data_IF_101117757290
#
_entry.id   IF_101117757290
#
_cell.length_a   1.000
_cell.length_b   1.000
_cell.length_c   1.000
_cell.angle_alpha   90.00
_cell.angle_beta   90.00
_cell.angle_gamma   90.00
#
_symmetry.space_group_name_H-M   'P 1'
#
loop_
_entity.id
_entity.type
_entity.pdbx_description
1 polymer ?
#
# COMPACT_ATOMS: atom_id res chain seq x y z
N UNK A 1 -69.60 -9.20 -5.42
CA UNK A 1 -69.38 -10.50 -4.88
C UNK A 1 -68.53 -11.49 -5.52
N UNK A 2 -67.71 -11.92 -5.29
CA UNK A 2 -66.75 -13.07 -5.92
C UNK A 2 -65.59 -12.50 -6.70
N UNK A 3 -64.03 -12.48 -6.26
CA UNK A 3 -62.69 -12.42 -6.39
C UNK A 3 -61.95 -11.64 -5.34
N UNK A 4 -61.93 -12.75 -4.42
CA UNK A 4 -60.77 -12.35 -3.43
C UNK A 4 -60.52 -14.04 -2.81
N UNK A 5 -59.84 -14.69 -3.52
CA UNK A 5 -59.31 -16.18 -2.97
C UNK A 5 -58.44 -16.52 -4.45
N UNK A 6 -57.17 -16.03 -4.47
CA UNK A 6 -56.12 -17.29 -4.74
C UNK A 6 -54.67 -16.22 -4.86
N UNK A 7 -53.92 -16.81 -3.61
CA UNK A 7 -52.59 -16.40 -3.39
C UNK A 7 -52.40 -16.52 -1.95
N UNK A 8 -51.63 -18.27 -2.20
CA UNK A 8 -51.12 -19.06 -0.94
C UNK A 8 -49.58 -18.70 -1.52
N UNK A 9 -48.40 -18.39 -0.42
CA UNK A 9 -47.31 -18.88 -0.27
C UNK A 9 -46.42 -19.01 -1.03
N UNK A 10 -45.40 -18.31 -1.56
CA UNK A 10 -44.22 -18.43 -1.73
C UNK A 10 -43.14 -17.39 -0.01
N UNK A 11 -43.43 -17.36 0.69
CA UNK A 11 -42.89 -16.69 1.61
C UNK A 11 -41.74 -17.86 2.13
N UNK A 12 -41.18 -18.62 2.06
CA UNK A 12 -40.22 -19.57 2.24
C UNK A 12 -38.77 -18.83 2.21
N UNK A 13 -39.20 -17.82 3.35
CA UNK A 13 -37.65 -17.24 3.63
C UNK A 13 -36.62 -18.47 4.53
N UNK A 14 -35.66 -19.12 3.58
CA UNK A 14 -34.33 -20.23 4.36
C UNK A 14 -33.33 -18.90 4.84
N UNK A 15 -34.12 -18.96 6.24
CA UNK A 15 -33.51 -18.55 7.61
C UNK A 15 -32.18 -19.81 7.83
N UNK A 16 -31.13 -19.48 6.97
CA UNK A 16 -29.95 -20.08 7.43
C UNK A 16 -29.91 -20.02 9.07
N UNK A 17 -30.22 -20.72 9.47
CA UNK A 17 -29.61 -20.57 11.13
C UNK A 17 -28.07 -20.62 11.47
N UNK A 18 -27.37 -19.80 11.67
CA UNK A 18 -25.65 -19.49 11.12
C UNK A 18 -25.87 -20.34 13.29
N UNK A 19 -24.86 -21.35 12.95
CA UNK A 19 -24.85 -22.24 14.31
C UNK A 19 -23.86 -21.21 15.30
N UNK A 20 -24.51 -20.76 16.65
CA UNK A 20 -24.23 -20.33 17.54
C UNK A 20 -22.53 -19.85 17.64
N UNK A 21 -21.77 -20.49 17.46
CA UNK A 21 -20.53 -20.42 17.53
C UNK A 21 -19.98 -19.50 16.48
N UNK A 22 -20.41 -19.42 15.16
CA UNK A 22 -20.62 -18.32 14.08
C UNK A 22 -20.86 -17.11 14.42
N UNK A 23 -21.58 -16.97 15.12
CA UNK A 23 -22.55 -15.54 15.47
C UNK A 23 -21.72 -14.95 16.81
N UNK A 24 -20.79 -15.49 17.58
CA UNK A 24 -19.79 -15.15 18.72
C UNK A 24 -18.42 -15.20 17.98
N UNK A 25 -18.09 -15.92 16.94
CA UNK A 25 -16.45 -15.18 16.25
C UNK A 25 -16.85 -14.17 15.50
N UNK A 26 -17.92 -13.96 14.72
CA UNK A 26 -18.03 -12.79 13.45
C UNK A 26 -18.07 -11.19 14.89
N UNK A 27 -19.18 -11.69 15.67
CA UNK A 27 -18.84 -10.21 16.89
C UNK A 27 -17.51 -10.07 17.81
N UNK A 28 -16.84 -11.21 17.99
CA UNK A 28 -15.86 -11.02 18.20
C UNK A 28 -14.66 -10.15 17.51
N UNK A 29 -14.99 -10.50 16.38
CA UNK A 29 -13.31 -9.90 15.00
C UNK A 29 -14.59 -8.03 14.54
N UNK A 30 -15.47 -8.19 14.45
CA UNK A 30 -16.50 -6.80 14.55
C UNK A 30 -15.84 -6.09 15.59
N UNK A 31 -15.69 -6.42 17.16
CA UNK A 31 -15.44 -5.85 18.24
C UNK A 31 -13.80 -5.64 18.42
N UNK A 32 -13.31 -6.20 17.93
CA UNK A 32 -11.80 -6.42 17.63
C UNK A 32 -11.39 -5.31 16.25
N UNK A 33 -12.07 -5.63 15.45
CA UNK A 33 -12.05 -4.11 14.07
C UNK A 33 -12.44 -2.88 14.69
N UNK A 34 -13.36 -2.73 15.73
CA UNK A 34 -13.65 -1.60 16.21
C UNK A 34 -12.96 -1.02 16.89
N UNK A 35 -12.33 -1.82 18.09
CA UNK A 35 -11.08 -1.58 18.92
C UNK A 35 -9.93 -1.40 17.85
N UNK A 36 -9.87 -1.77 17.05
CA UNK A 36 -8.47 -1.20 15.92
C UNK A 36 -8.84 0.25 15.40
N UNK A 37 -9.85 0.36 14.95
CA UNK A 37 -9.98 1.68 14.20
C UNK A 37 -10.23 2.73 15.13
N UNK A 38 -10.50 2.65 16.92
CA UNK A 38 -10.91 3.43 18.08
C UNK A 38 -9.06 3.70 18.37
N UNK A 39 -8.05 2.61 18.40
CA UNK A 39 -6.85 3.08 18.44
C UNK A 39 -6.18 3.84 17.63
N UNK A 40 -6.59 3.81 16.20
CA UNK A 40 -6.23 4.36 15.44
C UNK A 40 -6.71 6.01 14.91
N UNK A 41 -7.78 6.50 15.78
CA UNK A 41 -8.26 7.88 15.85
C UNK A 41 -7.84 8.52 16.93
N UNK A 42 -6.65 8.55 17.20
CA UNK A 42 -5.66 9.26 18.51
C UNK A 42 -6.24 11.05 18.04
N UNK A 43 -6.25 11.54 19.05
CA UNK A 43 -6.86 13.46 18.48
C UNK A 43 -5.01 13.45 17.78
N UNK A 44 -4.69 14.49 17.09
CA UNK A 44 -3.56 15.06 17.20
C UNK A 44 -3.23 15.94 18.47
N UNK A 45 -2.29 15.69 18.74
CA UNK A 45 -1.84 16.39 19.75
C UNK A 45 -1.27 17.72 19.30
N UNK A 46 -2.08 18.86 19.40
CA UNK A 46 -1.95 20.47 19.06
C UNK A 46 -0.52 20.73 20.25
N UNK A 47 0.89 20.11 19.65
CA UNK A 47 1.71 21.14 20.28
C UNK A 47 3.33 20.79 20.24
N UNK A 48 3.58 21.62 19.18
CA UNK A 48 4.86 21.31 18.46
C UNK A 48 5.04 22.71 17.68
N UNK A 49 5.02 23.74 18.69
CA UNK A 49 5.58 25.03 18.21
C UNK A 49 6.78 25.44 18.46
N UNK A 50 7.76 24.82 17.52
CA UNK A 50 9.39 25.53 17.67
C UNK A 50 10.39 24.24 18.00
N UNK A 51 10.53 22.86 16.28
CA UNK A 51 12.01 22.29 16.56
C UNK A 51 13.01 23.25 16.95
N UNK A 52 13.72 22.65 18.46
CA UNK A 52 14.76 23.33 18.62
C UNK A 52 15.85 23.29 17.43
N UNK A 53 16.24 22.00 16.92
CA UNK A 53 16.78 22.22 15.98
C UNK A 53 16.51 22.75 14.63
N UNK A 54 15.80 23.74 14.40
CA UNK A 54 15.35 24.25 13.02
C UNK A 54 16.84 25.21 12.38
N UNK A 55 16.73 24.45 11.52
CA UNK A 55 17.80 25.46 10.44
C UNK A 55 17.19 26.71 10.06
N UNK A 56 17.80 27.56 10.48
CA UNK A 56 17.95 29.36 10.28
C UNK A 56 18.02 29.65 8.94
N UNK A 57 17.48 30.52 8.48
CA UNK A 57 17.78 30.75 6.72
C UNK A 57 17.58 32.38 7.27
N UNK A 58 18.72 33.09 7.43
CA UNK A 58 18.51 34.81 7.67
C UNK A 58 19.51 35.35 6.23
N UNK A 59 18.82 36.48 6.06
CA UNK A 59 19.12 36.99 5.13
C UNK A 59 18.74 36.70 3.52
N UNK A 60 19.27 36.74 2.43
CA UNK A 60 18.67 36.57 1.05
C UNK A 60 19.48 35.98 0.47
N UNK A 61 18.66 34.89 0.29
CA UNK A 61 19.19 33.21 -0.64
C UNK A 61 18.45 33.18 -1.84
N UNK A 62 19.14 33.43 -2.68
CA UNK A 62 18.65 33.44 -4.29
C UNK A 62 18.25 31.94 -5.13
N UNK A 63 18.15 30.79 -4.24
CA UNK A 63 17.71 29.22 -4.26
C UNK A 63 16.89 28.62 -3.35
N UNK A 64 16.11 27.52 -4.04
CA UNK A 64 15.38 26.88 -3.48
C UNK A 64 16.18 26.08 -2.08
N UNK A 65 15.27 26.35 -0.83
CA UNK A 65 15.68 26.16 0.18
C UNK A 65 15.39 24.45 0.97
N UNK A 66 16.05 23.81 0.97
CA UNK A 66 15.64 21.85 1.22
C UNK A 66 16.03 21.97 2.98
N UNK A 67 14.84 21.37 3.55
CA UNK A 67 15.26 20.64 4.46
C UNK A 67 15.02 19.14 4.89
N UNK A 68 15.70 18.54 4.95
CA UNK A 68 15.56 16.99 5.58
C UNK A 68 15.81 16.52 6.57
N UNK A 69 14.55 16.10 7.34
CA UNK A 69 14.79 15.50 8.80
C UNK A 69 14.32 16.93 9.59
N UNK A 70 14.74 18.17 9.49
CA UNK A 70 14.50 19.05 10.04
C UNK A 70 13.84 20.22 9.58
N UNK A 71 13.37 21.02 10.76
CA UNK A 71 12.22 22.36 10.78
C UNK A 71 13.05 23.29 9.77
N UNK A 72 12.73 24.29 9.09
CA UNK A 72 13.38 25.34 8.42
C UNK A 72 12.50 26.24 8.89
N UNK A 73 13.30 27.52 9.60
CA UNK A 73 12.80 28.83 9.80
C UNK A 73 13.16 29.67 9.20
N UNK A 74 12.39 30.63 8.39
CA UNK A 74 13.23 31.79 7.45
C UNK A 74 13.14 33.18 7.74
N UNK A 75 13.88 33.79 8.14
CA UNK A 75 13.95 35.06 9.15
C UNK A 75 14.14 36.35 7.98
N UNK A 76 15.11 36.01 6.64
CA UNK A 76 15.21 36.42 5.34
C UNK A 76 14.48 36.49 4.35
N UNK A 77 15.30 36.48 3.22
CA UNK A 77 14.28 36.51 2.03
C UNK A 77 14.36 35.52 1.04
N UNK A 78 13.68 34.18 0.81
CA UNK A 78 14.26 33.52 -0.31
C UNK A 78 13.25 33.84 -1.73
N UNK A 79 14.32 33.24 -2.41
CA UNK A 79 13.63 34.02 -4.19
C UNK A 79 12.93 33.29 -4.84
N UNK A 80 13.34 31.75 -4.69
CA UNK A 80 13.08 30.88 -5.49
C UNK A 80 11.88 29.63 -4.96
N UNK A 81 12.23 29.40 -3.79
CA UNK A 81 10.81 28.33 -2.64
C UNK A 81 11.78 27.60 -1.67
N UNK A 82 10.81 27.31 -1.16
CA UNK A 82 11.28 26.42 0.43
C UNK A 82 10.48 25.17 0.24
N UNK A 83 11.06 24.11 0.88
CA UNK A 83 10.36 22.90 1.55
C UNK A 83 11.20 21.59 2.10
N UNK A 84 10.52 21.11 3.09
CA UNK A 84 10.85 20.66 4.33
C UNK A 84 10.00 19.19 4.13
N UNK A 85 10.76 18.41 4.22
CA UNK A 85 10.84 16.73 4.38
C UNK A 85 11.62 16.23 5.98
N UNK A 86 9.68 16.26 6.54
CA UNK A 86 9.75 15.68 8.04
C UNK A 86 10.38 16.61 9.17
N UNK A 87 9.68 17.87 8.31
CA UNK A 87 10.13 18.97 9.44
C UNK A 87 9.07 20.30 8.91
N UNK A 88 8.98 21.60 9.87
CA UNK A 88 8.00 22.36 9.87
C UNK A 88 8.87 23.00 8.61
N UNK A 89 7.94 24.30 8.16
CA UNK A 89 8.48 25.38 7.43
C UNK A 89 7.98 26.77 8.17
N UNK A 90 8.66 27.00 8.79
CA UNK A 90 8.08 28.79 9.62
C UNK A 90 8.77 29.83 8.54
N UNK A 91 7.16 30.73 8.34
CA UNK A 91 7.84 31.96 7.40
C UNK A 91 7.73 33.02 8.46
N UNK A 92 8.62 33.66 8.64
CA UNK A 92 8.61 34.76 9.46
C UNK A 92 8.93 36.27 8.65
N UNK A 93 9.69 35.93 7.44
CA UNK A 93 10.33 36.83 6.02
C UNK A 93 9.27 36.69 5.17
N UNK A 94 10.37 36.47 3.69
CA UNK A 94 9.35 36.20 2.28
C UNK A 94 9.71 35.30 2.02
N UNK A 95 9.01 34.61 1.49
CA UNK A 95 9.57 33.43 0.28
C UNK A 95 8.58 34.28 -1.12
N UNK A 96 9.49 34.13 -1.94
CA UNK A 96 9.09 35.32 -3.55
C UNK A 96 7.96 33.86 -4.00
N UNK A 97 8.50 32.26 -3.90
CA UNK A 97 8.23 31.15 -4.63
C UNK A 97 7.30 30.13 -3.26
N UNK A 98 7.90 29.21 -4.18
CA UNK A 98 6.47 27.63 -3.37
C UNK A 98 7.11 27.49 -2.12
N UNK A 99 5.98 26.80 -1.25
CA UNK A 99 6.26 26.74 0.03
C UNK A 99 5.94 25.09 0.18
N UNK A 100 6.67 24.45 0.36
CA UNK A 100 6.03 23.11 0.80
C UNK A 100 6.43 22.34 2.01
N UNK A 101 5.74 21.71 2.62
CA UNK A 101 6.06 20.66 3.75
C UNK A 101 5.80 19.10 3.63
N UNK A 102 6.60 18.09 3.88
CA UNK A 102 5.79 16.95 3.58
C UNK A 102 6.32 16.26 5.29
N UNK A 103 5.07 15.83 6.04
CA UNK A 103 5.08 15.29 7.30
C UNK A 103 5.74 16.20 8.21
N UNK A 104 5.23 17.57 7.83
CA UNK A 104 5.04 18.66 8.34
C UNK A 104 4.59 19.46 8.60
N UNK A 105 4.45 21.08 8.96
CA UNK A 105 3.51 21.69 8.78
C UNK A 105 3.81 23.52 8.51
N UNK A 106 3.24 24.06 7.50
CA UNK A 106 3.89 25.73 6.99
C UNK A 106 2.98 26.26 7.97
N UNK A 107 4.22 27.61 9.03
CA UNK A 107 3.68 27.94 9.69
C UNK A 107 3.87 29.18 8.94
N UNK A 108 3.07 30.00 8.72
CA UNK A 108 3.36 31.53 8.34
C UNK A 108 2.83 32.85 9.32
N UNK A 109 3.89 33.16 9.68
CA UNK A 109 4.14 34.15 11.08
C UNK A 109 3.40 35.45 10.77
N UNK A 110 2.68 36.43 11.55
CA UNK A 110 2.30 37.82 11.20
C UNK A 110 3.28 38.35 10.55
N UNK A 111 2.82 39.30 9.51
CA UNK A 111 4.14 39.63 8.14
C UNK A 111 5.12 39.34 7.32
N UNK A 112 4.72 38.17 7.64
CA UNK A 112 5.33 37.09 6.87
C UNK A 112 4.93 37.13 5.13
N UNK A 113 5.47 37.09 3.87
CA UNK A 113 5.11 37.06 2.98
C UNK A 113 5.12 35.94 2.00
N UNK A 114 4.39 34.95 1.30
CA UNK A 114 4.46 33.91 0.77
C UNK A 114 3.94 34.31 -0.86
N UNK A 115 4.56 34.12 -1.83
CA UNK A 115 4.00 34.67 -3.31
C UNK A 115 3.90 33.42 -4.32
N UNK A 116 4.48 32.41 -3.65
CA UNK A 116 3.93 31.09 -4.40
C UNK A 116 3.14 30.41 -4.03
N UNK A 117 2.87 28.83 -4.02
CA UNK A 117 1.87 27.92 -3.65
C UNK A 117 2.21 27.39 -2.47
N UNK A 118 1.27 26.78 -1.44
CA UNK A 118 1.42 26.13 -0.33
C UNK A 118 0.80 24.73 -0.37
N UNK A 119 2.05 24.16 -0.06
CA UNK A 119 1.12 22.26 -0.13
C UNK A 119 2.26 22.12 1.18
N UNK A 120 0.58 21.20 1.69
CA UNK A 120 1.38 20.46 3.20
C UNK A 120 0.50 19.46 3.06
N UNK A 121 1.03 18.11 3.57
CA UNK A 121 1.35 16.59 3.20
C UNK A 121 1.68 16.37 5.00
N UNK A 122 0.32 15.86 5.30
CA UNK A 122 0.20 15.26 6.85
C UNK A 122 0.20 15.90 8.11
N UNK A 123 0.71 17.30 7.90
CA UNK A 123 0.82 18.74 8.97
C UNK A 123 -0.52 19.11 8.14
N UNK A 124 -0.41 20.64 8.91
CA UNK A 124 -1.13 21.58 8.45
C UNK A 124 -0.75 23.11 8.17
N UNK A 125 -1.79 24.00 7.26
CA UNK A 125 -1.38 24.95 7.08
C UNK A 125 -1.68 26.38 8.00
N UNK A 126 -0.59 26.54 9.11
CA UNK A 126 -1.00 27.82 10.13
C UNK A 126 -0.60 29.11 9.50
N UNK A 127 -1.94 30.07 9.63
CA UNK A 127 -1.62 31.45 9.40
C UNK A 127 -2.53 32.32 10.84
N UNK A 128 -2.03 33.05 10.45
CA UNK A 128 -3.02 34.48 11.98
C UNK A 128 -4.13 34.74 11.32
N UNK A 129 -5.05 35.24 12.29
CA UNK A 129 -6.43 35.11 11.76
C UNK A 129 -6.47 36.83 11.13
N UNK A 130 -5.27 37.88 10.96
CA UNK A 130 -5.04 38.41 9.79
C UNK A 130 -5.04 37.51 8.31
N UNK A 131 -5.63 37.98 7.27
CA UNK A 131 -5.83 37.28 5.69
C UNK A 131 -4.00 37.06 5.43
N UNK A 132 -3.87 35.62 5.46
CA UNK A 132 -2.09 35.79 4.92
C UNK A 132 -2.23 36.61 3.84
N UNK A 133 -0.65 37.35 4.36
CA UNK A 133 -0.08 37.76 2.33
C UNK A 133 0.47 37.11 1.78
N UNK A 134 -0.07 37.04 0.97
CA UNK A 134 0.16 35.70 -0.51
C UNK A 134 -0.21 36.09 -1.47
N UNK A 135 0.40 36.20 -2.83
CA UNK A 135 -0.40 36.31 -4.58
C UNK A 135 -1.97 35.48 -4.20
N UNK A 136 -2.90 36.47 -5.05
CA UNK A 136 -4.14 36.42 -4.95
C UNK A 136 -4.50 35.40 -5.89
N UNK A 137 -3.53 34.94 -6.85
CA UNK A 137 -3.51 33.56 -7.80
C UNK A 137 -3.06 32.25 -7.02
N UNK A 138 -2.22 32.37 -6.18
CA UNK A 138 -1.90 31.08 -5.38
C UNK A 138 -2.28 30.16 -4.83
N UNK A 139 -2.26 29.05 -4.73
CA UNK A 139 -3.36 27.59 -4.65
C UNK A 139 -2.23 27.18 -3.23
N UNK A 140 -3.36 26.61 -1.98
CA UNK A 140 -3.20 26.01 -1.16
C UNK A 140 -3.62 24.41 -1.47
N UNK A 141 -2.92 23.58 -1.45
CA UNK A 141 -3.10 22.01 -1.15
C UNK A 141 -2.66 21.39 0.26
N UNK A 142 -3.76 21.06 0.58
CA UNK A 142 -3.57 20.56 1.73
C UNK A 142 -4.36 19.36 2.29
N UNK A 143 -3.08 17.96 2.27
CA UNK A 143 -4.21 17.15 3.11
C UNK A 143 -3.53 16.70 4.56
N UNK A 144 -4.37 17.15 5.39
CA UNK A 144 -4.14 16.77 7.24
C UNK A 144 -4.33 15.12 7.30
N UNK A 145 -3.31 14.83 8.16
CA UNK A 145 -3.25 13.35 8.03
C UNK A 145 -1.62 12.34 8.31
N UNK A 146 -1.88 11.73 9.59
CA UNK A 146 -0.50 10.46 9.40
C UNK A 146 0.66 11.74 9.34
N UNK A 147 0.32 12.59 9.91
CA UNK A 147 1.99 13.74 10.44
C UNK A 147 3.04 13.21 10.91
N UNK A 148 2.61 12.75 12.30
CA UNK A 148 3.49 11.86 12.93
C UNK A 148 4.37 10.48 12.29
N UNK A 149 3.58 9.48 11.49
CA UNK A 149 4.01 8.89 10.49
C UNK A 149 5.33 9.21 9.69
N UNK A 150 4.47 10.37 9.01
CA UNK A 150 5.34 10.72 7.46
C UNK A 150 6.63 11.24 7.92
N UNK A 151 6.45 12.01 9.33
CA UNK A 151 7.56 12.68 9.85
C UNK A 151 9.26 11.90 10.27
N UNK A 152 8.49 10.64 10.87
CA UNK A 152 9.57 9.55 11.67
C UNK A 152 9.87 8.99 10.04
N UNK A 153 9.08 9.09 9.11
CA UNK A 153 9.89 8.23 7.72
C UNK A 153 10.60 8.71 7.19
N UNK A 154 10.40 10.41 7.23
CA UNK A 154 11.23 11.50 6.59
C UNK A 154 12.74 11.68 7.57
N UNK A 155 12.19 11.87 8.38
CA UNK A 155 13.31 12.18 9.19
C UNK A 155 14.64 10.54 9.70
N UNK A 156 13.83 9.47 9.69
CA UNK A 156 14.41 8.02 10.16
C UNK A 156 14.08 7.13 8.72
N UNK A 157 14.02 7.21 7.83
CA UNK A 157 13.63 6.31 6.35
C UNK A 157 14.18 4.75 6.95
N UNK A 158 15.37 4.71 7.36
CA UNK A 158 15.69 3.34 7.97
C UNK A 158 14.44 2.72 8.96
N UNK A 159 13.94 3.25 9.96
CA UNK A 159 12.69 3.45 10.88
C UNK A 159 11.93 2.12 10.28
N UNK A 160 11.56 2.39 8.77
CA UNK A 160 10.49 1.68 8.39
C UNK A 160 11.13 0.54 8.25
N UNK A 161 12.60 -0.05 8.37
CA UNK A 161 12.52 -1.23 7.84
C UNK A 161 12.86 -2.18 9.88
N UNK A 162 12.51 -1.51 10.63
CA UNK A 162 12.30 -1.73 11.78
C UNK A 162 10.98 -1.75 13.02
N UNK A 163 9.92 -2.61 12.41
CA UNK A 163 8.54 -2.51 12.54
C UNK A 163 9.01 -2.39 14.47
N UNK A 164 7.62 -1.51 15.12
CA UNK A 164 7.99 -1.35 16.71
C UNK A 164 6.94 -2.35 17.21
N UNK A 165 7.49 -3.64 17.69
CA UNK A 165 6.39 -4.69 18.13
C UNK A 165 5.62 -4.09 19.06
N UNK A 166 4.28 -3.35 18.75
CA UNK A 166 3.50 -2.98 19.65
C UNK A 166 2.23 -4.27 19.35
N UNK A 167 1.35 -4.04 20.28
CA UNK A 167 -0.27 -4.57 20.07
C UNK A 167 -0.99 -4.24 18.63
N UNK A 168 -0.69 -3.01 18.11
CA UNK A 168 -1.19 -2.64 16.68
C UNK A 168 -0.78 -3.45 16.07
N UNK A 169 0.70 -3.78 15.39
CA UNK A 169 1.81 -4.31 15.06
C UNK A 169 1.21 -6.06 14.86
N UNK A 170 0.73 -6.51 16.24
CA UNK A 170 0.57 -8.13 15.85
C UNK A 170 -1.28 -8.21 15.74
N UNK A 171 -1.77 -6.94 16.06
CA UNK A 171 -3.31 -6.81 15.54
C UNK A 171 -3.09 -6.69 13.79
N UNK A 172 -2.41 -6.17 13.08
CA UNK A 172 -2.24 -5.75 11.73
C UNK A 172 -1.64 -7.00 11.29
N UNK A 173 -0.86 -7.47 11.99
CA UNK A 173 0.05 -9.16 10.97
C UNK A 173 -1.10 -10.14 11.24
N UNK A 174 -2.41 -9.94 12.07
CA UNK A 174 -3.41 -10.94 12.37
C UNK A 174 -4.72 -10.98 11.48
N UNK A 175 -4.60 -9.58 11.49
CA UNK A 175 -5.86 -8.93 10.31
C UNK A 175 -5.14 -9.33 9.06
N UNK A 176 -3.95 -8.87 8.47
CA UNK A 176 -3.59 -9.53 7.26
C UNK A 176 -3.50 -10.79 7.00
N UNK A 177 -3.13 -12.22 7.94
CA UNK A 177 -3.33 -13.44 7.90
C UNK A 177 -4.79 -13.66 7.98
N UNK A 178 -5.71 -13.35 8.23
CA UNK A 178 -7.63 -13.45 8.10
C UNK A 178 -7.87 -12.92 6.84
N UNK A 179 -7.69 -11.67 5.95
CA UNK A 179 -7.82 -11.20 5.06
C UNK A 179 -7.39 -11.62 3.43
N UNK A 180 -5.61 -12.29 3.66
CA UNK A 180 -5.08 -12.98 3.07
C UNK A 180 -5.70 -14.31 2.71
N UNK A 181 -5.66 -15.22 4.19
CA UNK A 181 -6.35 -16.56 4.10
C UNK A 181 -7.68 -16.54 3.23
N UNK A 182 -8.68 -15.52 3.31
CA UNK A 182 -10.18 -15.57 2.81
C UNK A 182 -9.44 -15.51 0.98
N UNK A 183 -8.93 -14.27 1.09
CA UNK A 183 -8.63 -14.39 -0.36
C UNK A 183 -8.00 -15.30 -1.32
N UNK A 184 -7.22 -16.28 -0.33
CA UNK A 184 -6.42 -17.35 -0.71
C UNK A 184 -7.42 -18.65 -1.27
N UNK A 185 -8.36 -18.51 -0.04
CA UNK A 185 -9.27 -19.47 -0.05
C UNK A 185 -10.51 -19.17 -1.26
N UNK A 186 -10.63 -18.04 -1.61
CA UNK A 186 -12.28 -17.43 -2.33
C UNK A 186 -11.08 -17.82 -4.04
N UNK A 187 -9.94 -17.46 -4.20
CA UNK A 187 -9.33 -18.20 -5.50
C UNK A 187 -9.47 -19.42 -5.63
N UNK A 188 -8.38 -19.73 -4.65
CA UNK A 188 -8.87 -21.56 -4.65
C UNK A 188 -10.05 -22.10 -5.41
N UNK A 189 -11.32 -22.05 -4.73
CA UNK A 189 -12.61 -22.59 -4.66
C UNK A 189 -12.61 -21.57 -6.37
N UNK A 190 -12.85 -20.46 -6.64
CA UNK A 190 -13.43 -20.20 -7.85
C UNK A 190 -12.09 -20.57 -8.90
N UNK A 191 -10.92 -20.60 -9.00
CA UNK A 191 -10.29 -21.23 -9.68
C UNK A 191 -8.68 -22.29 -9.19
N UNK A 192 -9.47 -23.31 -9.18
CA UNK A 192 -8.85 -24.28 -8.95
C UNK A 192 -8.22 -25.00 -9.76
N UNK A 193 -8.52 -25.09 -10.93
CA UNK A 193 -7.42 -25.74 -11.96
C UNK A 193 -6.16 -24.94 -12.33
N UNK A 194 -6.44 -23.52 -12.68
CA UNK A 194 -5.55 -22.39 -12.83
C UNK A 194 -4.47 -23.07 -11.89
N UNK A 195 -4.98 -22.64 -10.66
CA UNK A 195 -3.90 -22.64 -9.45
C UNK A 195 -3.13 -23.86 -9.27
N UNK A 196 -3.87 -25.31 -9.49
CA UNK A 196 -2.94 -25.84 -9.62
C UNK A 196 -2.15 -26.40 -10.56
N UNK A 197 -2.36 -26.09 -11.40
CA UNK A 197 -1.60 -25.99 -12.74
C UNK A 197 -0.21 -24.98 -12.90
N UNK A 198 -0.40 -23.67 -12.22
CA UNK A 198 0.35 -22.54 -11.46
C UNK A 198 1.19 -23.21 -10.77
N UNK A 199 0.69 -23.98 -9.43
CA UNK A 199 1.77 -24.80 -8.73
C UNK A 199 2.56 -26.03 -8.89
N UNK A 200 2.22 -26.37 -10.01
CA UNK A 200 3.20 -27.38 -10.48
C UNK A 200 4.35 -27.01 -11.53
N UNK A 201 3.64 -25.58 -12.47
CA UNK A 201 5.17 -24.73 -13.14
C UNK A 201 6.27 -24.03 -12.32
N UNK A 202 5.41 -23.12 -11.28
CA UNK A 202 6.52 -22.92 -9.68
C UNK A 202 7.49 -24.30 -9.57
N UNK A 203 6.98 -25.17 -8.98
CA UNK A 203 7.71 -26.24 -8.33
C UNK A 203 8.79 -26.50 -9.62
N UNK A 204 8.51 -26.94 -11.04
CA UNK A 204 9.50 -27.08 -12.04
C UNK A 204 10.08 -26.09 -12.63
N UNK A 205 10.07 -24.85 -12.77
CA UNK A 205 10.87 -23.90 -13.14
C UNK A 205 11.13 -22.44 -12.59
N UNK A 206 11.08 -22.58 -11.47
CA UNK A 206 11.32 -21.40 -10.29
C UNK A 206 11.87 -20.43 -11.13
N UNK A 207 13.02 -20.31 -11.44
CA UNK A 207 14.11 -19.64 -11.80
C UNK A 207 13.64 -18.85 -13.01
N UNK A 208 12.99 -19.50 -14.05
CA UNK A 208 12.53 -19.48 -15.31
C UNK A 208 11.28 -18.08 -15.01
N UNK A 209 10.63 -18.62 -14.15
CA UNK A 209 9.43 -17.65 -13.52
C UNK A 209 10.07 -16.46 -13.02
N UNK A 210 11.00 -16.80 -12.00
CA UNK A 210 11.49 -15.43 -11.43
C UNK A 210 12.18 -14.45 -12.55
N UNK A 211 13.02 -14.82 -13.68
CA UNK A 211 14.02 -14.40 -14.69
C UNK A 211 12.50 -13.36 -15.64
N UNK A 212 11.40 -14.14 -16.27
CA UNK A 212 10.43 -13.57 -16.62
C UNK A 212 9.48 -12.61 -16.04
N UNK A 213 9.61 -12.78 -14.44
CA UNK A 213 8.47 -11.53 -13.86
C UNK A 213 9.64 -10.57 -13.82
N UNK A 214 11.03 -11.00 -13.79
CA UNK A 214 11.60 -9.44 -13.95
C UNK A 214 11.88 -8.82 -15.03
N UNK A 215 11.93 -9.32 -15.57
CA UNK A 215 12.24 -9.11 -17.48
C UNK A 215 10.72 -8.20 -17.52
N UNK A 216 9.32 -8.68 -16.92
CA UNK A 216 8.31 -8.37 -17.28
C UNK A 216 7.87 -7.14 -16.28
N UNK A 217 8.58 -6.98 -15.02
CA UNK A 217 8.27 -5.59 -14.35
C UNK A 217 9.18 -5.02 -15.36
N UNK A 218 10.72 -5.01 -15.00
CA UNK A 218 11.76 -3.96 -16.50
C UNK A 218 10.59 -3.56 -17.11
N UNK A 219 9.71 -4.27 -18.26
CA UNK A 219 9.13 -3.96 -19.57
C UNK A 219 7.72 -3.46 -19.24
N UNK A 220 6.99 -3.46 -18.19
CA UNK A 220 6.03 -2.25 -17.69
C UNK A 220 6.49 -1.75 -16.93
N UNK A 221 7.14 -1.34 -16.78
CA UNK A 221 7.27 0.10 -16.03
C UNK A 221 8.14 1.07 -16.99
N UNK A 222 9.29 0.29 -17.93
CA UNK A 222 10.04 0.96 -19.67
C UNK A 222 8.34 1.34 -20.26
N UNK A 223 7.83 0.53 -20.32
CA UNK A 223 6.37 1.16 -21.03
C UNK A 223 5.49 2.40 -20.50
N UNK A 224 5.19 2.26 -19.13
CA UNK A 224 4.35 3.05 -18.62
C UNK A 224 5.70 4.25 -18.81
N UNK A 225 6.36 4.19 -18.53
CA UNK A 225 7.47 5.71 -18.33
C UNK A 225 8.03 6.16 -19.92
N UNK A 226 7.75 5.43 -20.99
CA UNK A 226 7.87 5.87 -21.94
C UNK A 226 6.74 6.27 -22.55
N UNK A 227 5.24 5.94 -22.05
CA UNK A 227 4.02 6.40 -22.89
C UNK A 227 4.17 7.91 -22.37
N UNK A 228 4.74 7.97 -20.88
CA UNK A 228 4.20 8.90 -20.47
C UNK A 228 5.04 10.53 -21.26
N UNK A 229 6.34 10.00 -22.37
CA UNK A 229 7.24 10.82 -23.27
C UNK A 229 6.46 10.96 -24.15
N UNK A 230 6.26 9.74 -24.97
CA UNK A 230 5.27 9.91 -26.53
C UNK A 230 3.85 9.92 -26.64
N UNK A 231 3.26 9.83 -25.53
CA UNK A 231 1.73 9.99 -25.98
C UNK A 231 1.07 11.20 -25.07
N UNK A 232 0.14 11.71 -25.47
CA UNK A 232 -1.05 12.48 -24.90
C UNK A 232 -1.48 12.10 -23.73
N UNK A 233 -1.43 13.07 -22.44
CA UNK A 233 -1.48 12.79 -21.39
C UNK A 233 -3.06 11.75 -20.71
N UNK A 234 -3.59 12.09 -21.78
CA UNK A 234 -4.96 11.19 -21.51
C UNK A 234 -4.91 9.43 -21.65
N UNK A 235 -4.29 9.53 -23.07
CA UNK A 235 -3.74 7.95 -23.67
C UNK A 235 -2.84 7.91 -22.53
N UNK A 236 -1.57 8.37 -21.73
CA UNK A 236 -0.46 7.73 -21.10
C UNK A 236 -0.99 7.34 -19.72
N UNK A 237 -2.02 8.41 -19.10
CA UNK A 237 -2.66 7.89 -18.07
C UNK A 237 -3.82 6.76 -17.80
N UNK A 238 -4.61 6.49 -18.97
CA UNK A 238 -5.09 5.43 -19.47
C UNK A 238 -4.39 4.20 -19.07
N UNK A 239 -3.11 3.76 -20.00
CA UNK A 239 -2.36 2.74 -20.09
C UNK A 239 -1.87 2.64 -18.57
N UNK A 240 -1.24 3.95 -18.07
CA UNK A 240 -0.91 3.51 -16.48
C UNK A 240 -1.42 3.25 -15.43
N UNK A 241 -3.16 3.16 -15.62
CA UNK A 241 -3.98 2.89 -14.84
C UNK A 241 -4.40 1.25 -15.25
N UNK A 242 -4.45 1.06 -16.47
CA UNK A 242 -4.57 -0.39 -17.08
C UNK A 242 -3.18 -1.19 -16.37
N UNK A 243 -2.06 -0.65 -16.57
CA UNK A 243 -0.90 -1.63 -16.47
C UNK A 243 -1.01 -1.44 -14.89
N UNK A 244 -1.43 -0.39 -14.10
CA UNK A 244 -1.74 -0.65 -12.54
C UNK A 244 -2.44 -1.88 -12.39
N UNK A 245 -3.84 -1.96 -12.67
CA UNK A 245 -4.84 -2.46 -12.58
C UNK A 245 -4.19 -4.40 -13.07
N UNK A 246 -3.61 -4.29 -14.06
CA UNK A 246 -3.15 -5.90 -14.53
C UNK A 246 -2.30 -6.22 -13.87
N UNK A 247 -1.36 -5.42 -13.08
CA UNK A 247 -0.20 -5.74 -11.99
C UNK A 247 -1.04 -6.08 -10.74
N UNK A 248 -1.61 -5.26 -10.13
CA UNK A 248 -2.72 -5.86 -9.07
C UNK A 248 -3.00 -7.30 -9.24
N UNK A 249 -4.12 -7.55 -10.12
CA UNK A 249 -4.87 -8.63 -10.34
C UNK A 249 -3.19 -9.81 -10.90
N UNK A 250 -2.12 -10.06 -11.23
CA UNK A 250 -1.42 -10.33 -11.92
C UNK A 250 -0.48 -10.72 -9.82
N UNK A 251 -0.64 -9.65 -9.00
CA UNK A 251 0.25 -9.93 -7.81
C UNK A 251 -0.55 -10.39 -6.59
N UNK A 252 -1.84 -10.38 -6.76
CA UNK A 252 -2.81 -11.10 -6.37
C UNK A 252 -2.83 -12.52 -6.39
N UNK A 253 -2.60 -12.82 -7.75
CA UNK A 253 -2.87 -13.92 -8.41
C UNK A 253 -1.72 -15.12 -7.71
N UNK A 254 -0.48 -14.47 -8.05
CA UNK A 254 1.01 -15.23 -8.10
C UNK A 254 0.93 -15.08 -6.61
N UNK A 255 0.74 -14.50 -6.02
CA UNK A 255 1.00 -14.34 -4.35
C UNK A 255 0.14 -16.18 -3.80
N UNK A 256 -1.26 -15.32 -4.41
CA UNK A 256 -2.21 -17.26 -3.62
C UNK A 256 -1.22 -18.50 -3.94
N UNK A 257 -0.67 -18.59 -5.50
CA UNK A 257 -0.22 -19.40 -6.08
C UNK A 257 1.22 -20.04 -5.15
N UNK A 258 1.88 -18.74 -4.74
CA UNK A 258 3.13 -19.01 -3.97
C UNK A 258 2.66 -19.69 -2.78
N UNK A 259 1.74 -18.58 -2.06
CA UNK A 259 1.18 -19.21 -0.83
C UNK A 259 0.36 -20.99 -0.70
N UNK A 260 -0.35 -21.33 -1.70
CA UNK A 260 -0.68 -22.92 -2.14
C UNK A 260 0.16 -23.87 -1.90
N UNK A 261 1.14 -23.15 -2.61
CA UNK A 261 2.97 -23.62 -3.17
C UNK A 261 3.54 -24.07 -1.73
N UNK A 262 3.89 -23.32 -0.95
CA UNK A 262 4.78 -23.21 0.37
C UNK A 262 3.47 -23.64 0.94
N UNK A 263 2.47 -23.73 1.23
CA UNK A 263 1.88 -24.24 2.40
C UNK A 263 1.90 -26.22 2.12
N UNK A 264 1.79 -26.26 0.93
CA UNK A 264 1.79 -27.72 0.14
C UNK A 264 3.53 -28.11 0.87
N UNK A 265 4.40 -27.36 0.61
CA UNK A 265 5.96 -28.09 0.69
C UNK A 265 5.87 -27.87 2.22
N UNK A 266 5.76 -27.50 2.89
CA UNK A 266 5.68 -26.97 4.49
C UNK A 266 4.66 -28.34 5.27
N UNK A 267 3.38 -28.53 4.64
CA UNK A 267 2.62 -29.82 4.92
C UNK A 267 3.46 -30.95 4.81
N UNK A 268 3.93 -31.15 3.80
CA UNK A 268 4.44 -32.28 3.72
C UNK A 268 6.09 -32.40 3.98
N UNK A 269 6.83 -31.70 4.69
CA UNK A 269 7.95 -31.44 5.72
C UNK A 269 7.54 -31.76 7.13
N UNK A 270 6.64 -30.96 7.22
CA UNK A 270 6.31 -30.92 9.22
C UNK A 270 5.06 -31.79 9.59
N UNK A 271 3.92 -31.70 8.51
CA UNK A 271 2.91 -31.84 8.73
C UNK A 271 1.76 -33.12 8.01
N UNK A 272 2.87 -34.19 7.94
CA UNK A 272 1.89 -34.97 6.77
C UNK A 272 0.74 -35.54 7.15
N UNK A 273 0.12 -35.60 8.24
CA UNK A 273 -0.75 -36.14 8.74
C UNK A 273 -2.03 -35.17 8.37
N UNK A 274 -1.84 -33.80 8.47
CA UNK A 274 -2.75 -32.85 8.13
C UNK A 274 -3.49 -32.99 6.49
N UNK A 275 -5.05 -33.01 6.57
CA UNK A 275 -4.97 -33.25 5.13
C UNK A 275 -5.86 -32.34 4.56
N UNK A 276 -6.58 -31.24 5.02
CA UNK A 276 -7.30 -30.61 5.42
C UNK A 276 -6.41 -29.27 3.99
N UNK A 277 -7.34 -28.87 3.04
CA UNK A 277 -6.82 -27.58 2.17
C UNK A 277 -6.89 -26.20 2.79
N UNK A 278 -7.90 -26.23 3.86
CA UNK A 278 -7.65 -24.76 4.32
C UNK A 278 -6.81 -24.93 5.17
N UNK A 279 -6.09 -25.64 6.03
CA UNK A 279 -4.79 -25.58 7.42
C UNK A 279 -4.03 -25.74 6.07
N UNK A 280 -3.79 -25.94 5.17
CA UNK A 280 -2.51 -26.21 3.84
C UNK A 280 -1.99 -24.84 3.77
N UNK A 281 -3.48 -23.78 2.98
CA UNK A 281 -3.51 -22.80 3.18
C UNK A 281 -3.36 -21.73 4.22
N UNK A 282 -4.00 -22.08 5.71
CA UNK A 282 -3.27 -21.32 6.60
C UNK A 282 -2.01 -20.98 7.13
N UNK A 283 -1.51 -22.32 6.81
CA UNK A 283 0.08 -22.52 6.89
C UNK A 283 1.19 -21.48 6.09
N UNK A 284 0.78 -21.67 4.82
CA UNK A 284 1.42 -20.89 3.57
C UNK A 284 1.22 -19.14 3.88
N UNK A 285 -0.43 -18.89 4.15
CA UNK A 285 -0.41 -17.36 4.78
C UNK A 285 0.44 -16.93 5.48
N UNK A 286 0.39 -17.81 6.79
CA UNK A 286 1.22 -17.59 8.73
C UNK A 286 2.46 -17.54 8.15
N UNK A 287 3.31 -18.36 7.28
CA UNK A 287 4.83 -18.14 6.54
C UNK A 287 5.04 -16.88 6.04
N UNK A 288 4.32 -16.58 5.05
CA UNK A 288 5.07 -15.66 4.39
C UNK A 288 4.55 -14.36 5.12
N UNK A 289 3.51 -14.04 5.96
CA UNK A 289 3.59 -13.12 6.76
C UNK A 289 4.39 -13.00 7.97
N UNK A 290 4.38 -14.16 8.96
CA UNK A 290 5.52 -14.33 9.41
C UNK A 290 7.33 -14.02 8.97
N UNK A 291 7.48 -14.61 8.16
CA UNK A 291 8.57 -14.03 7.21
C UNK A 291 8.66 -12.48 6.87
N UNK A 292 7.44 -11.63 6.47
CA UNK A 292 7.41 -10.43 6.01
C UNK A 292 7.33 -9.40 7.25
N UNK A 293 7.17 -10.08 8.45
CA UNK A 293 7.57 -9.44 9.72
C UNK A 293 8.75 -9.56 10.27
N UNK A 294 9.84 -10.15 9.58
CA UNK A 294 11.70 -9.95 9.71
C UNK A 294 11.92 -8.65 9.72
N UNK A 295 12.40 -7.98 10.41
CA UNK A 295 13.29 -6.59 10.37
C UNK A 295 14.43 -7.11 9.01
N UNK A 296 14.53 -5.78 8.13
CA UNK A 296 15.20 -5.54 7.29
C UNK A 296 15.11 -6.55 5.98
N UNK A 297 14.46 -8.06 6.27
CA UNK A 297 14.36 -8.83 5.63
C UNK A 297 13.02 -8.95 4.23
N UNK A 298 11.67 -8.19 5.23
CA UNK A 298 10.66 -7.87 4.59
C UNK A 298 10.46 -6.90 2.97
N UNK A 299 11.67 -6.06 2.97
CA UNK A 299 11.70 -5.60 1.63
C UNK A 299 11.88 -7.04 0.97
N UNK A 300 12.98 -7.32 0.97
CA UNK A 300 13.27 -8.25 0.01
C UNK A 300 12.30 -9.97 -0.23
N UNK A 301 11.86 -9.22 0.70
CA UNK A 301 10.73 -10.48 0.57
C UNK A 301 9.21 -10.52 -0.47
N UNK A 302 9.27 -9.11 -0.12
CA UNK A 302 7.63 -8.14 -0.90
C UNK A 302 8.29 -8.20 -2.52
N UNK A 303 9.38 -7.37 -2.51
CA UNK A 303 10.00 -7.49 -4.18
C UNK A 303 10.13 -8.95 -4.73
N UNK A 304 10.48 -10.42 -4.05
CA UNK A 304 10.87 -11.21 -4.62
C UNK A 304 9.38 -11.99 -4.91
N UNK A 305 8.12 -11.91 -3.90
CA UNK A 305 6.65 -12.30 -3.90
C UNK A 305 6.10 -10.91 -5.55
N UNK A 306 6.67 -9.76 -5.89
CA UNK A 306 6.34 -9.17 -6.52
C UNK A 306 6.89 -9.31 -7.93
N UNK A 307 8.21 -9.40 -7.66
CA UNK A 307 8.45 -10.32 -8.83
C UNK A 307 8.27 -11.98 -9.43
N UNK A 308 7.72 -13.20 -8.61
CA UNK A 308 7.22 -14.11 -9.25
C UNK A 308 6.03 -14.03 -9.17
N UNK A 309 4.95 -13.47 -8.62
CA UNK A 309 4.13 -13.00 -8.57
C UNK A 309 3.36 -12.68 -10.57
N UNK A 310 4.45 -11.64 -11.01
CA UNK A 310 4.34 -11.12 -12.20
C UNK A 310 5.24 -11.98 -13.22
N UNK A 311 5.92 -13.11 -12.55
CA UNK A 311 6.09 -14.08 -13.54
C UNK A 311 5.44 -15.24 -14.01
N UNK A 312 4.77 -15.81 -13.13
CA UNK A 312 3.32 -16.59 -12.65
C UNK A 312 2.29 -16.04 -13.49
N UNK A 313 2.29 -15.04 -13.64
CA UNK A 313 1.04 -14.80 -14.49
C UNK A 313 1.11 -14.85 -15.83
N UNK A 314 2.30 -13.73 -16.18
CA UNK A 314 2.91 -13.66 -17.69
C UNK A 314 3.03 -15.33 -18.09
N UNK A 315 3.54 -16.44 -17.35
CA UNK A 315 3.73 -17.51 -17.75
C UNK A 315 2.62 -18.31 -17.51
N UNK A 316 1.16 -17.86 -17.18
CA UNK A 316 0.19 -18.80 -16.98
C UNK A 316 -0.72 -18.94 -18.27
N UNK A 317 -0.12 -18.38 -19.83
CA UNK A 317 -1.06 -18.08 -20.52
C UNK A 317 0.10 -19.56 -21.72
N UNK A 318 1.06 -19.48 -21.62
CA UNK A 318 2.01 -19.93 -22.32
C UNK A 318 1.77 -22.05 -22.16
N UNK A 319 0.87 -22.47 -23.25
CA UNK A 319 0.84 -24.27 -22.96
C UNK A 319 2.35 -24.34 -23.71
N UNK A 320 3.10 -24.73 -22.46
CA UNK A 320 4.13 -25.87 -23.21
C UNK A 320 3.39 -26.94 -23.68
N UNK A 321 3.17 -26.95 -24.97
CA UNK A 321 3.44 -27.94 -25.78
C UNK A 321 4.53 -28.80 -26.13
N UNK A 322 4.63 -29.76 -25.24
CA UNK A 322 6.07 -31.16 -25.45
C UNK A 322 4.80 -31.40 -26.97
N UNK A 323 5.28 -31.38 -28.36
CA UNK A 323 4.89 -32.58 -29.25
C UNK A 323 6.02 -33.50 -28.76
N UNK A 324 5.40 -34.77 -28.56
CA UNK A 324 5.98 -35.88 -28.40
C UNK A 324 5.90 -36.14 -30.21
N UNK A 325 6.92 -35.86 -31.03
CA UNK A 325 7.12 -36.60 -31.87
C UNK A 325 6.60 -37.85 -31.79
N UNK A 326 5.79 -38.68 -32.07
CA UNK A 326 5.28 -40.18 -32.52
C UNK A 326 6.32 -40.38 -33.81
N UNK A 327 7.39 -39.95 -33.92
CA UNK A 327 8.08 -40.44 -34.96
C UNK A 327 7.18 -42.00 -34.87
N UNK A 328 6.51 -42.06 -36.41
CA UNK A 328 5.57 -42.91 -37.05
C UNK A 328 6.95 -44.28 -36.71
N UNK A 329 6.50 -45.48 -36.17
CA UNK A 329 6.70 -46.84 -36.68
C UNK A 329 6.32 -47.41 -37.56
N UNK A 330 6.86 -47.04 -39.06
CA UNK A 330 6.50 -47.86 -40.20
C UNK A 330 7.31 -48.85 -40.11
#
# INVERSE_FOLDING_TARGET
MIAAQILPSLSNQIVVKAPPCLRRTVGLVGLLLLLIVAAAAQPARDEHLGDPQARVIDGVVNATVFGMGQSIRITGTVKEGAMSFGGDVIVEGSVDGDVAAIGGSVIQRPGAHIGGDVIVLGGIYHHDKAAPDRDPKSVTIMYAGYEDQLRRVMREPFSVLHPQLSAVFFGTRLLAILIWFVVSLALTGVMPNTISRAVTRLQLTSIRVAIIGLVGAVAITLGVLGSLWLLPSIVSAAIAVLALLLAIVATVFGRVVIVVSTGRWLQRRFLPRLKSESVILLLGVTFWIVLSSIPYVWPFVQAGLLVASLGLALTARYRVGWKTSERSRA
#
